data_IF_456954537383
#
_entry.id   IF_456954537383
#
_cell.length_a   1.000
_cell.length_b   1.000
_cell.length_c   1.000
_cell.angle_alpha   90.00
_cell.angle_beta   90.00
_cell.angle_gamma   90.00
#
_symmetry.space_group_name_H-M   'P 1'
#
loop_
_entity.id
_entity.type
_entity.pdbx_description
1 polymer ?
#
# COMPACT_ATOMS: atom_id res chain seq x y z
N UNK A 1 23.49 -7.49 -4.81
CA UNK A 1 22.79 -6.40 -5.75
C UNK A 1 21.40 -5.79 -4.44
N UNK A 2 21.78 -4.83 -4.95
CA UNK A 2 20.91 -3.51 -3.96
C UNK A 2 18.72 -4.01 -4.61
N UNK A 3 18.27 -3.92 -3.70
CA UNK A 3 16.62 -4.18 -4.21
C UNK A 3 15.72 -3.05 -3.43
N UNK A 4 15.46 -2.23 -4.75
CA UNK A 4 14.39 -1.37 -3.87
C UNK A 4 13.16 -1.69 -4.36
N UNK A 5 11.95 -1.72 -3.38
CA UNK A 5 10.31 -2.10 -3.58
C UNK A 5 9.99 -1.20 -4.09
N UNK A 6 9.21 -0.91 -5.72
CA UNK A 6 8.65 0.07 -6.25
C UNK A 6 7.27 -0.46 -5.96
N UNK A 7 6.28 0.24 -5.67
CA UNK A 7 4.82 0.40 -5.66
C UNK A 7 4.52 1.35 -7.27
N UNK A 8 3.71 2.16 -6.83
CA UNK A 8 3.20 3.14 -8.01
C UNK A 8 3.69 4.53 -7.88
N UNK A 9 5.24 4.45 -7.31
CA UNK A 9 5.67 5.88 -7.77
C UNK A 9 5.73 7.19 -7.01
N UNK A 10 4.44 6.85 -5.94
CA UNK A 10 4.21 8.51 -5.78
C UNK A 10 4.77 9.08 -4.72
N UNK A 11 5.89 8.71 -4.13
CA UNK A 11 7.13 9.25 -3.14
C UNK A 11 7.39 10.44 -3.46
N UNK A 12 7.20 11.75 -2.64
CA UNK A 12 8.21 13.17 -2.77
C UNK A 12 8.81 13.46 -1.87
N UNK A 13 9.82 12.12 -1.35
CA UNK A 13 10.87 12.78 -0.56
C UNK A 13 12.13 11.65 -0.87
N UNK A 14 11.91 11.08 -2.66
CA UNK A 14 12.93 10.30 -3.14
C UNK A 14 13.23 8.82 -2.33
N UNK A 15 11.89 8.55 -1.87
CA UNK A 15 12.32 7.42 -0.97
C UNK A 15 12.21 5.93 -1.53
N UNK A 16 12.30 5.92 -3.68
CA UNK A 16 12.59 4.91 -4.22
C UNK A 16 13.84 4.98 -5.16
N UNK A 17 14.45 5.89 -4.40
CA UNK A 17 15.66 6.64 -5.48
C UNK A 17 17.37 5.68 -4.90
N UNK A 18 17.40 4.76 -5.53
CA UNK A 18 18.84 4.47 -5.42
C UNK A 18 19.81 5.60 -4.98
N UNK A 19 20.53 5.92 -3.72
CA UNK A 19 21.64 6.75 -3.16
C UNK A 19 22.99 6.23 -3.53
N UNK A 20 23.93 6.16 -3.94
CA UNK A 20 25.47 5.29 -4.74
C UNK A 20 25.26 4.63 -3.48
N UNK A 21 26.29 3.29 -3.90
CA UNK A 21 26.76 2.30 -2.86
C UNK A 21 27.50 1.43 -3.40
N UNK A 22 27.93 0.13 -3.03
CA UNK A 22 29.45 0.14 -3.39
C UNK A 22 28.19 -1.48 -3.87
N UNK A 23 27.36 -1.63 -4.67
CA UNK A 23 26.48 -2.37 -5.12
C UNK A 23 26.83 -2.85 -6.34
N UNK A 24 27.08 -4.34 -6.65
CA UNK A 24 27.44 -4.84 -7.70
C UNK A 24 26.13 -4.77 -9.06
N UNK A 25 25.07 -4.00 -8.57
CA UNK A 25 23.84 -3.84 -9.47
C UNK A 25 22.91 -3.71 -8.43
N UNK A 26 21.85 -2.83 -8.99
CA UNK A 26 20.36 -2.54 -8.74
C UNK A 26 19.08 -3.10 -9.27
N UNK A 27 18.22 -3.57 -8.34
CA UNK A 27 16.92 -4.07 -8.76
C UNK A 27 15.79 -3.21 -8.18
N UNK A 28 15.14 -2.23 -9.24
CA UNK A 28 13.94 -2.05 -8.90
C UNK A 28 12.89 -3.41 -9.02
N UNK A 29 12.00 -3.70 -8.09
CA UNK A 29 11.11 -4.63 -7.48
C UNK A 29 10.22 -4.12 -7.67
N UNK A 30 9.43 -4.42 -8.87
CA UNK A 30 7.64 -3.41 -9.26
C UNK A 30 7.03 -4.50 -8.37
N UNK A 31 5.96 -3.99 -7.38
CA UNK A 31 5.06 -5.03 -6.89
C UNK A 31 3.65 -4.71 -7.60
N UNK A 32 3.56 -4.63 -8.37
CA UNK A 32 2.43 -3.74 -9.08
C UNK A 32 1.54 -5.12 -9.42
N UNK A 33 2.18 -6.63 -9.61
CA UNK A 33 1.77 -8.32 -9.89
C UNK A 33 1.22 -8.56 -8.90
N UNK A 34 1.19 -7.62 -7.71
CA UNK A 34 0.85 -8.39 -6.03
C UNK A 34 -0.32 -7.34 -5.78
N UNK A 35 -1.42 -7.65 -6.60
CA UNK A 35 -2.34 -6.62 -6.42
C UNK A 35 -3.65 -7.23 -5.42
N UNK A 36 -3.94 -8.27 -5.17
CA UNK A 36 -5.11 -8.83 -4.83
C UNK A 36 -5.58 -9.01 -3.39
N UNK A 37 -6.66 -9.34 -3.24
CA UNK A 37 -7.49 -9.03 -1.69
C UNK A 37 -7.03 -10.63 -2.02
N UNK A 38 -6.41 -11.01 -0.70
CA UNK A 38 -6.35 -12.66 -0.60
C UNK A 38 -7.78 -13.70 0.32
N UNK A 39 -7.47 -12.71 1.70
CA UNK A 39 -8.63 -13.04 2.03
C UNK A 39 -9.38 -12.40 2.55
N UNK A 40 -10.90 -12.34 3.41
CA UNK A 40 -11.69 -11.57 4.25
C UNK A 40 -12.49 -12.02 5.15
N UNK A 41 -12.51 -11.52 6.07
CA UNK A 41 -12.81 -12.13 7.60
C UNK A 41 -13.79 -10.84 7.76
N UNK A 42 -14.80 -11.07 7.56
CA UNK A 42 -16.29 -10.40 7.74
C UNK A 42 -16.83 -10.05 9.16
N UNK A 43 -16.19 -10.97 9.90
CA UNK A 43 -16.10 -10.82 11.30
C UNK A 43 -15.67 -10.30 12.14
N UNK A 44 -14.06 -10.52 12.08
CA UNK A 44 -13.09 -9.01 12.26
C UNK A 44 -13.14 -8.32 11.87
N UNK A 45 -14.09 -8.26 10.79
CA UNK A 45 -14.25 -6.88 8.96
C UNK A 45 -12.64 -6.47 8.98
N UNK A 46 -11.24 -7.60 8.50
CA UNK A 46 -10.02 -7.64 8.38
C UNK A 46 -10.03 -8.07 6.95
N UNK A 47 -8.74 -7.99 5.91
CA UNK A 47 -8.78 -8.20 5.28
C UNK A 47 -7.03 -8.72 4.91
N UNK A 48 -6.56 -9.84 3.89
CA UNK A 48 -5.55 -10.24 3.66
C UNK A 48 -4.92 -9.87 2.17
N UNK A 49 -4.59 -8.83 2.23
CA UNK A 49 -4.04 -8.03 1.14
C UNK A 49 -2.57 -8.06 0.44
N UNK A 50 -2.30 -8.02 -0.62
CA UNK A 50 -1.22 -7.71 -1.33
C UNK A 50 -0.88 -6.91 -1.49
N UNK A 51 0.29 -6.37 -1.16
CA UNK A 51 0.97 -4.64 -1.39
C UNK A 51 1.35 -3.70 -2.13
N UNK A 52 1.09 -4.71 -3.62
CA UNK A 52 0.91 -3.89 -4.77
C UNK A 52 -0.58 -2.88 -5.09
N UNK A 53 -1.51 -3.72 -4.46
CA UNK A 53 -2.74 -2.98 -4.88
C UNK A 53 -3.25 -1.63 -4.62
N UNK A 54 -3.28 -1.11 -5.77
CA UNK A 54 -4.00 0.72 -5.79
C UNK A 54 -5.01 0.76 -4.90
N UNK A 55 -5.60 1.70 -4.12
CA UNK A 55 -6.63 1.97 -3.75
C UNK A 55 -7.73 1.52 -4.76
N UNK A 56 -7.91 2.46 -5.49
CA UNK A 56 -9.59 2.01 -6.31
C UNK A 56 -9.46 0.56 -6.27
N UNK A 57 -8.39 -0.43 -6.93
CA UNK A 57 -8.70 -1.87 -7.21
C UNK A 57 -8.76 -3.14 -5.72
N UNK A 58 -7.77 -1.89 -4.39
CA UNK A 58 -8.62 -2.53 -3.44
C UNK A 58 -9.94 -2.54 -2.80
N UNK A 59 -9.81 -1.19 -3.15
CA UNK A 59 -11.54 -0.98 -2.63
C UNK A 59 -12.64 -1.63 -3.78
N UNK A 60 -12.66 -1.98 -4.79
CA UNK A 60 -13.54 -2.63 -5.64
C UNK A 60 -12.97 -4.20 -5.31
N UNK A 61 -12.15 -4.75 -5.06
CA UNK A 61 -11.89 -6.05 -4.52
C UNK A 61 -12.93 -6.58 -2.88
N UNK A 62 -12.90 -5.22 -1.98
CA UNK A 62 -13.58 -5.61 -1.06
C UNK A 62 -15.08 -5.45 -1.44
N UNK A 63 -15.72 -4.17 -2.44
CA UNK A 63 -16.86 -3.87 -2.03
C UNK A 63 -17.91 -4.71 -2.47
N UNK A 64 -17.36 -6.14 -2.89
CA UNK A 64 -18.64 -7.50 -3.33
C UNK A 64 -18.78 -7.71 -1.78
N UNK A 65 -17.49 -7.64 -0.58
CA UNK A 65 -17.45 -8.07 0.18
C UNK A 65 -18.26 -7.22 1.77
N UNK A 66 -19.12 -5.91 1.01
CA UNK A 66 -19.66 -5.19 1.97
C UNK A 66 -18.36 -4.50 2.74
N UNK A 67 -17.14 -4.38 2.24
CA UNK A 67 -16.09 -4.07 3.43
C UNK A 67 -15.78 -2.69 2.27
N UNK A 68 -14.97 -2.18 3.18
CA UNK A 68 -13.98 -0.93 2.40
C UNK A 68 -12.77 -0.42 3.67
N UNK A 69 -11.80 -0.44 3.27
CA UNK A 69 -10.50 0.01 3.89
C UNK A 69 -11.07 1.24 4.28
N UNK A 70 -11.43 2.21 3.38
CA UNK A 70 -11.67 3.98 4.10
C UNK A 70 -10.71 4.80 4.26
N UNK A 71 -9.01 4.23 3.51
CA UNK A 71 -8.05 4.81 3.79
C UNK A 71 -7.70 5.67 2.29
N UNK A 72 -7.95 6.97 2.56
CA UNK A 72 -8.06 7.88 0.71
C UNK A 72 -6.62 8.65 1.31
N UNK A 73 -5.58 8.47 0.95
CA UNK A 73 -4.55 9.61 0.65
C UNK A 73 -5.07 10.53 -0.69
N UNK A 74 -3.81 11.56 -0.53
CA UNK A 74 -4.50 12.56 -1.75
C UNK A 74 -3.73 11.75 -3.14
N UNK A 75 -2.91 10.62 -3.00
CA UNK A 75 -2.66 10.10 -4.36
C UNK A 75 -2.96 8.75 -4.34
N UNK A 76 -4.61 8.46 -3.41
CA UNK A 76 -5.00 6.99 -3.57
C UNK A 76 -5.05 6.22 -4.90
N UNK A 77 -5.63 7.25 -6.22
CA UNK A 77 -5.26 6.35 -7.28
C UNK A 77 -3.93 5.92 -8.10
N UNK A 78 -3.43 6.01 -7.29
CA UNK A 78 -1.58 6.38 -7.59
C UNK A 78 -0.71 6.14 -6.83
N UNK A 79 -1.26 5.10 -5.63
CA UNK A 79 -0.71 4.81 -4.66
C UNK A 79 -0.83 3.16 -4.16
N UNK A 80 0.06 2.75 -3.86
CA UNK A 80 -0.20 1.00 -3.27
C UNK A 80 -0.63 1.32 -1.63
N UNK A 81 -1.15 -0.30 -1.13
CA UNK A 81 -1.21 -0.56 0.27
C UNK A 81 0.42 -0.91 0.81
N UNK A 82 1.71 -1.18 0.22
CA UNK A 82 2.68 -1.18 0.75
C UNK A 82 3.58 0.01 0.93
N UNK A 83 3.04 0.84 -0.37
CA UNK A 83 3.69 2.34 -0.04
C UNK A 83 3.11 3.11 1.06
N UNK A 84 1.75 2.81 1.38
CA UNK A 84 0.90 3.32 2.37
C UNK A 84 1.92 2.97 3.99
N UNK A 85 1.76 1.69 3.50
CA UNK A 85 2.35 1.05 4.86
C UNK A 85 4.26 1.91 5.63
N UNK A 86 4.95 1.46 4.44
CA UNK A 86 6.13 2.14 3.95
C UNK A 86 6.26 3.69 4.70
N UNK A 87 5.26 4.29 4.16
CA UNK A 87 5.40 5.64 4.26
C UNK A 87 5.00 6.26 5.59
N UNK A 88 3.91 5.76 6.69
CA UNK A 88 2.60 5.97 7.24
C UNK A 88 2.09 6.69 6.92
N UNK A 89 1.43 6.65 5.31
CA UNK A 89 0.17 7.44 4.77
C UNK A 89 -0.28 7.58 5.86
N UNK A 90 -1.09 9.01 5.59
CA UNK A 90 -2.63 9.57 6.24
C UNK A 90 -3.95 9.78 5.38
N UNK A 91 -4.75 9.05 5.74
CA UNK A 91 -6.09 10.03 4.54
C UNK A 91 -6.57 10.40 5.21
N UNK A 92 -7.56 11.27 4.43
CA UNK A 92 -8.36 12.86 3.84
C UNK A 92 -9.81 12.69 4.98
N UNK A 93 -10.08 11.39 5.11
CA UNK A 93 -11.47 11.42 5.47
C UNK A 93 -11.67 10.58 7.34
N UNK A 94 -10.45 10.75 7.82
CA UNK A 94 -10.68 10.46 9.24
C UNK A 94 -10.98 10.78 10.17
N UNK A 95 -12.47 10.62 10.89
CA UNK A 95 -12.89 11.61 11.68
C UNK A 95 -12.00 10.96 13.06
N UNK A 96 -11.54 9.33 12.93
CA UNK A 96 -11.14 8.81 13.62
C UNK A 96 -9.48 8.12 13.85
N UNK A 97 -9.56 6.99 12.67
CA UNK A 97 -8.22 6.65 12.28
C UNK A 97 -7.89 7.39 10.85
N UNK A 98 -6.98 7.95 11.34
CA UNK A 98 -6.21 8.72 10.29
C UNK A 98 -4.56 7.83 9.41
N UNK A 99 -3.96 7.32 10.24
CA UNK A 99 -2.87 6.74 9.78
C UNK A 99 -3.36 5.39 9.12
N UNK A 100 -2.70 4.99 8.34
CA UNK A 100 -2.82 3.50 7.70
C UNK A 100 -1.89 2.60 9.12
N UNK A 101 -1.34 2.92 9.71
CA UNK A 101 -0.79 1.81 10.87
C UNK A 101 -2.17 2.04 12.47
N UNK A 102 -2.81 2.51 11.67
CA UNK A 102 -4.41 2.15 12.66
C UNK A 102 -5.26 1.64 12.48
N UNK A 103 -4.78 1.16 11.14
CA UNK A 103 -5.71 -0.18 10.18
C UNK A 103 -5.01 -1.12 9.83
N UNK A 104 -3.91 -1.44 10.65
CA UNK A 104 -2.74 -2.59 10.57
C UNK A 104 -2.91 -3.57 11.41
N UNK A 105 -3.16 -5.02 11.37
CA UNK A 105 -3.56 -5.77 12.59
C UNK A 105 -2.27 -6.53 12.19
N UNK A 106 -1.87 -6.46 10.97
CA UNK A 106 -0.53 -7.44 11.26
C UNK A 106 0.05 -7.18 9.65
N UNK A 107 1.27 -7.66 9.55
CA UNK A 107 2.49 -7.80 8.10
C UNK A 107 2.95 -8.75 8.43
#
# INVERSE_FOLDING_TARGET
VAVIPYGAGSSVVGGVEYRAGDHRGVLSMDLSGLDRVLETDRAGRSARIQAGALGPVLEAQLRPHGLTLRHFPQSFEFSTLGGWLATRAGGHYATLHTRIDDLTAAL
#
